data_IF_622888103357
#
_entry.id   IF_622888103357
#
_cell.length_a   1.000
_cell.length_b   1.000
_cell.length_c   1.000
_cell.angle_alpha   90.00
_cell.angle_beta   90.00
_cell.angle_gamma   90.00
#
_symmetry.space_group_name_H-M   'P 1'
#
loop_
_entity.id
_entity.type
_entity.pdbx_description
1 polymer ?
#
# COMPACT_ATOMS: atom_id res chain seq x y z
N UNK A 1 -5.41 1.25 7.16
CA UNK A 1 -4.11 1.94 6.53
C UNK A 1 -2.84 1.79 7.35
N UNK A 2 -2.34 1.65 6.31
CA UNK A 2 -0.39 1.13 6.68
C UNK A 2 0.38 2.09 6.69
N UNK A 3 1.38 2.77 7.54
CA UNK A 3 1.80 3.54 7.53
C UNK A 3 3.74 2.88 7.08
N UNK A 4 4.31 3.19 6.17
CA UNK A 4 5.24 2.67 5.66
C UNK A 4 7.06 3.44 5.68
N UNK A 5 7.95 3.59 6.60
CA UNK A 5 8.56 4.68 6.61
C UNK A 5 9.95 3.98 7.25
N UNK A 6 10.93 4.27 6.75
CA UNK A 6 12.44 3.46 6.54
C UNK A 6 13.90 4.30 6.39
N UNK A 7 14.90 3.49 7.22
CA UNK A 7 16.42 4.79 7.31
C UNK A 7 16.90 4.08 5.92
N UNK A 8 16.55 2.94 5.32
CA UNK A 8 17.75 2.60 4.40
C UNK A 8 16.22 2.05 2.94
N UNK A 9 16.47 2.05 1.54
CA UNK A 9 15.66 1.62 0.71
C UNK A 9 15.24 -0.04 0.85
N UNK A 10 16.08 -0.90 1.26
CA UNK A 10 15.72 -2.04 1.95
C UNK A 10 15.16 -2.47 2.66
N UNK A 11 14.86 -1.69 3.52
CA UNK A 11 13.90 -2.15 4.78
C UNK A 11 12.66 -1.57 4.31
N UNK A 12 12.91 -0.38 3.84
CA UNK A 12 11.37 0.36 3.35
C UNK A 12 10.54 -0.63 2.45
N UNK A 13 11.54 -1.26 1.15
CA UNK A 13 10.88 -2.05 0.28
C UNK A 13 10.45 -3.30 1.00
N UNK A 14 10.85 -3.79 2.11
CA UNK A 14 10.65 -5.54 2.67
C UNK A 14 9.35 -4.59 3.61
N UNK A 15 8.67 -3.54 3.96
CA UNK A 15 7.94 -2.97 4.42
C UNK A 15 6.94 -2.49 4.05
N UNK A 16 7.19 -2.24 2.76
CA UNK A 16 6.15 -2.05 2.00
C UNK A 16 5.57 -3.32 1.30
N UNK A 17 6.02 -3.68 0.90
CA UNK A 17 5.84 -4.98 0.53
C UNK A 17 4.79 -6.30 1.35
N UNK A 18 5.64 -6.10 2.93
CA UNK A 18 4.48 -6.70 4.25
C UNK A 18 3.30 -5.73 3.92
N UNK A 19 3.13 -4.43 4.21
CA UNK A 19 1.96 -3.79 3.93
C UNK A 19 0.79 -4.08 3.12
N UNK A 20 1.48 -4.36 1.98
CA UNK A 20 0.89 -4.33 0.62
C UNK A 20 0.37 -5.79 0.64
N UNK A 21 0.56 -7.04 1.26
CA UNK A 21 0.19 -8.48 1.40
C UNK A 21 -1.10 -8.49 2.40
N UNK A 22 -0.98 -7.76 3.85
CA UNK A 22 -1.97 -7.22 4.55
C UNK A 22 -2.58 -6.95 4.46
N UNK A 23 -2.68 -5.87 3.33
CA UNK A 23 -3.96 -4.87 2.95
C UNK A 23 -4.95 -5.54 1.51
N UNK A 24 -4.25 -6.57 1.05
CA UNK A 24 -4.75 -7.30 -0.36
C UNK A 24 -5.22 -8.43 0.73
N UNK A 25 -5.23 -9.07 2.08
CA UNK A 25 -5.83 -10.02 2.93
C UNK A 25 -7.09 -9.18 3.20
N UNK A 26 -6.96 -8.05 3.55
CA UNK A 26 -7.67 -7.40 3.97
C UNK A 26 -9.41 -6.78 3.04
N UNK A 27 -8.63 -6.43 1.58
CA UNK A 27 -9.38 -6.42 0.53
C UNK A 27 -9.97 -7.90 -0.17
N UNK A 28 -9.32 -8.72 0.24
CA UNK A 28 -9.98 -10.55 -0.10
C UNK A 28 -11.60 -10.90 0.97
N UNK A 29 -11.50 -10.06 2.01
CA UNK A 29 -12.12 -10.44 3.50
C UNK A 29 -13.45 -9.19 2.48
N UNK A 30 -13.69 -8.44 2.13
CA UNK A 30 -14.54 -7.02 1.49
C UNK A 30 -15.33 -7.83 0.59
N UNK A 31 -13.86 -8.09 -0.93
CA UNK A 31 -14.39 -9.18 -2.13
C UNK A 31 -14.59 -7.65 -3.10
N UNK A 32 -14.75 -6.19 -2.69
CA UNK A 32 -15.04 -5.04 -3.38
C UNK A 32 -14.09 -3.96 -3.83
N UNK A 33 -12.95 -4.26 -3.04
CA UNK A 33 -11.90 -3.02 -3.41
C UNK A 33 -10.42 -3.34 -3.10
N UNK A 34 -9.99 -2.38 -4.12
CA UNK A 34 -8.29 -2.15 -4.29
C UNK A 34 -7.27 -2.28 -3.14
N UNK A 35 -6.44 -2.40 -3.47
CA UNK A 35 -4.80 -1.75 -3.04
C UNK A 35 -4.36 -0.24 -2.95
N UNK A 36 -4.52 0.99 -2.64
CA UNK A 36 -3.68 2.01 -3.34
C UNK A 36 -2.32 2.40 -2.13
N UNK A 37 -1.72 2.15 -3.09
CA UNK A 37 -0.55 2.59 -2.71
C UNK A 37 -0.13 4.06 -2.73
N UNK A 38 0.00 4.91 -1.57
CA UNK A 38 0.62 6.50 -1.89
C UNK A 38 1.79 6.82 -1.23
N UNK A 39 2.87 6.79 -2.57
CA UNK A 39 4.04 7.65 -2.07
C UNK A 39 4.13 9.43 -1.78
N UNK A 40 4.39 9.38 -0.36
CA UNK A 40 5.06 10.72 0.43
C UNK A 40 6.39 11.41 -0.12
N UNK A 41 7.36 10.42 -0.08
CA UNK A 41 8.40 10.48 -0.36
C UNK A 41 9.95 9.34 -1.00
N UNK A 42 10.71 9.67 -0.91
CA UNK A 42 11.35 8.35 -1.31
C UNK A 42 11.25 7.30 -0.31
N UNK A 43 11.56 7.48 1.15
CA UNK A 43 11.05 6.41 1.72
C UNK A 43 9.85 6.49 2.42
N UNK A 44 9.07 7.12 2.36
CA UNK A 44 7.43 7.05 2.87
C UNK A 44 6.40 6.48 1.92
N UNK A 45 5.77 6.15 2.57
CA UNK A 45 4.35 5.09 1.78
C UNK A 45 3.22 5.38 2.77
N UNK A 46 2.07 5.06 2.17
CA UNK A 46 0.71 4.52 2.67
C UNK A 46 0.15 3.40 2.08
N UNK A 47 -0.17 2.74 2.69
CA UNK A 47 -0.75 1.72 1.52
C UNK A 47 -2.37 1.23 2.16
N UNK A 48 -3.22 1.59 1.76
CA UNK A 48 -4.51 0.99 2.35
C UNK A 48 -5.60 0.32 1.37
N UNK A 49 -6.45 -0.20 1.32
CA UNK A 49 -7.49 -0.65 1.27
C UNK A 49 -8.29 0.66 0.45
N UNK A 50 -8.59 0.82 -0.87
CA UNK A 50 -9.18 1.86 -1.18
C UNK A 50 -10.37 1.58 -2.13
N UNK A 51 -11.72 1.96 -2.18
CA UNK A 51 -12.95 1.99 -3.10
C UNK A 51 -12.54 2.49 -4.41
N UNK A 52 -11.35 3.67 -4.61
CA UNK A 52 -11.02 4.15 -6.26
C UNK A 52 -10.18 2.94 -6.52
N UNK A 53 -9.66 1.96 -6.63
CA UNK A 53 -8.95 1.28 -6.67
C UNK A 53 -10.00 -0.06 -7.15
N UNK A 54 -9.80 -0.63 -8.23
CA UNK A 54 -10.84 -1.88 -8.83
C UNK A 54 -10.36 -3.17 -7.66
N UNK A 55 -11.17 -4.24 -7.01
CA UNK A 55 -10.79 -5.38 -6.72
C UNK A 55 -10.15 -6.24 -7.42
N UNK A 56 -8.63 -6.95 -6.83
CA UNK A 56 -8.10 -7.79 -7.18
C UNK A 56 -6.83 -6.75 -7.64
N UNK A 57 -6.61 -5.24 -8.17
CA UNK A 57 -5.77 -4.61 -8.49
C UNK A 57 -5.11 -4.09 -7.06
N UNK A 58 -3.59 -3.55 -7.59
CA UNK A 58 -2.48 -2.63 -6.48
C UNK A 58 -2.11 -1.49 -7.27
N UNK A 59 -2.45 -0.55 -6.82
CA UNK A 59 -1.91 1.09 -7.49
C UNK A 59 -1.18 1.90 -6.93
N UNK A 60 -0.18 2.69 -7.03
CA UNK A 60 0.59 3.41 -6.48
C UNK A 60 0.71 4.67 -7.64
N UNK A 61 0.35 5.89 -6.38
CA UNK A 61 -0.20 6.97 -6.66
C UNK A 61 1.15 7.73 -6.00
N UNK A 62 1.89 8.79 -6.73
CA UNK A 62 2.69 9.85 -6.11
C UNK A 62 1.59 10.82 -5.53
N UNK A 63 2.22 11.07 -3.89
CA UNK A 63 1.53 12.75 -3.39
C UNK A 63 2.28 13.67 -3.84
N UNK A 64 1.44 14.60 -5.01
CA UNK A 64 1.90 15.79 -5.27
C UNK A 64 2.30 16.75 -4.19
#
# INVERSE_FOLDING_TARGET
>A
MYRVTGDTPRLVADDLNAAVELAQQHALGEGKHGVLVTRHGPSSFTVAVSGDVPYGITEERDHS
#
